data_IF_490258759125
#
_entry.id   IF_490258759125
#
_cell.length_a   1.000
_cell.length_b   1.000
_cell.length_c   1.000
_cell.angle_alpha   90.00
_cell.angle_beta   90.00
_cell.angle_gamma   90.00
#
_symmetry.space_group_name_H-M   'P 1'
#
loop_
_entity.id
_entity.type
_entity.pdbx_description
1 polymer ?
#
# COMPACT_ATOMS: atom_id res chain seq x y z
N UNK A 1 44.56 -27.37 24.99
CA UNK A 1 46.24 -26.74 25.26
C UNK A 1 46.82 -26.14 23.90
N UNK A 2 46.93 -25.47 24.04
CA UNK A 2 47.98 -24.13 22.81
C UNK A 2 46.98 -23.05 22.53
N UNK A 3 47.81 -21.75 23.23
CA UNK A 3 47.13 -20.65 23.06
C UNK A 3 48.23 -20.18 21.93
N UNK A 4 47.94 -19.48 21.00
CA UNK A 4 48.77 -18.31 20.37
C UNK A 4 48.51 -17.06 19.86
N UNK A 5 49.30 -15.90 21.00
CA UNK A 5 49.11 -14.52 20.93
C UNK A 5 49.78 -14.05 19.90
N UNK A 6 49.75 -13.20 19.39
CA UNK A 6 49.95 -11.87 18.68
C UNK A 6 49.35 -11.00 18.13
N UNK A 7 49.44 -9.41 19.09
CA UNK A 7 50.49 -8.54 18.54
C UNK A 7 50.06 -7.55 17.13
N UNK A 8 49.71 -6.09 18.12
CA UNK A 8 49.44 -5.46 17.45
C UNK A 8 50.01 -4.60 16.67
N UNK A 9 50.39 -3.55 15.82
CA UNK A 9 51.03 -2.43 14.94
C UNK A 9 50.10 -1.19 14.63
N UNK A 10 49.88 -0.14 15.22
CA UNK A 10 49.34 1.09 14.85
C UNK A 10 50.30 1.68 13.87
N UNK A 11 50.33 2.34 13.63
CA UNK A 11 51.09 3.09 12.17
C UNK A 11 50.32 4.48 12.12
N UNK A 12 50.50 5.63 12.89
CA UNK A 12 50.02 6.97 12.98
C UNK A 12 51.62 7.60 12.16
N UNK A 13 50.81 8.33 11.05
CA UNK A 13 51.07 9.07 10.22
C UNK A 13 50.63 10.63 10.15
N UNK A 14 51.12 11.53 10.98
CA UNK A 14 50.69 13.08 10.42
C UNK A 14 51.40 13.50 9.55
N UNK A 15 50.70 14.48 8.84
CA UNK A 15 51.40 15.76 7.89
C UNK A 15 50.42 16.55 8.34
N UNK A 16 51.19 18.21 8.17
CA UNK A 16 51.10 19.10 8.83
C UNK A 16 50.14 20.15 7.95
N UNK A 17 49.98 21.62 8.41
CA UNK A 17 49.77 22.29 7.74
C UNK A 17 50.59 23.06 7.07
N UNK A 18 50.40 23.89 5.61
CA UNK A 18 51.08 24.91 5.50
C UNK A 18 49.57 25.90 4.86
N UNK A 19 49.68 27.30 5.19
CA UNK A 19 48.68 27.86 5.05
C UNK A 19 49.82 28.84 4.13
N UNK A 20 48.49 29.35 3.26
CA UNK A 20 49.18 30.32 1.88
C UNK A 20 48.29 31.52 1.85
N UNK A 21 48.48 32.67 2.86
CA UNK A 21 47.23 33.93 2.16
C UNK A 21 47.53 34.36 1.35
N UNK A 22 46.47 35.03 0.16
CA UNK A 22 46.24 35.80 -0.42
C UNK A 22 44.93 36.29 -1.03
N UNK A 23 44.78 37.83 -0.83
CA UNK A 23 43.66 38.51 -1.03
C UNK A 23 44.25 39.71 -1.74
N UNK A 24 43.37 40.58 -3.20
CA UNK A 24 42.20 40.57 -3.56
C UNK A 24 43.03 40.99 -4.96
N UNK A 25 41.77 40.63 -6.47
CA UNK A 25 41.58 41.80 -7.08
C UNK A 25 39.77 42.03 -7.57
N UNK A 26 39.32 43.19 -7.56
CA UNK A 26 38.10 43.66 -8.20
C UNK A 26 38.58 43.81 -8.94
N UNK A 27 37.00 43.34 -10.15
CA UNK A 27 36.95 44.33 -11.13
C UNK A 27 35.48 44.05 -11.33
N UNK A 28 35.27 45.19 -11.65
CA UNK A 28 34.16 46.06 -11.64
C UNK A 28 33.18 45.66 -13.22
N UNK A 29 32.06 45.59 -12.56
CA UNK A 29 31.05 45.69 -13.91
C UNK A 29 30.71 46.34 -15.39
N UNK A 30 30.32 45.95 -15.96
CA UNK A 30 28.83 47.51 -16.78
C UNK A 30 28.00 47.55 -16.75
N UNK A 31 27.18 48.22 -16.16
CA UNK A 31 25.49 48.42 -16.13
C UNK A 31 25.05 48.25 -17.75
N UNK A 32 23.80 47.66 -18.15
CA UNK A 32 23.03 48.25 -18.83
C UNK A 32 21.81 48.23 -18.87
N UNK A 33 21.38 49.27 -19.66
CA UNK A 33 20.15 49.63 -18.24
C UNK A 33 18.44 48.65 -19.17
N UNK A 34 17.50 48.62 -18.61
CA UNK A 34 16.10 48.11 -19.58
C UNK A 34 15.79 48.91 -20.20
N UNK A 35 14.41 48.52 -21.01
CA UNK A 35 13.94 48.98 -21.04
C UNK A 35 12.48 48.43 -20.54
N UNK A 36 11.40 49.10 -19.41
CA UNK A 36 10.50 49.03 -19.08
C UNK A 36 9.36 48.74 -19.75
N UNK A 37 8.48 47.50 -20.08
CA UNK A 37 7.04 47.72 -20.21
C UNK A 37 5.85 46.82 -19.07
N UNK A 38 5.18 47.62 -18.76
CA UNK A 38 4.08 47.56 -18.28
C UNK A 38 2.77 46.24 -18.33
N UNK A 39 2.79 45.26 -17.39
CA UNK A 39 1.41 44.83 -16.93
C UNK A 39 0.54 44.02 -17.81
N UNK A 40 0.61 43.08 -17.03
CA UNK A 40 -1.06 42.35 -16.72
C UNK A 40 -0.93 40.84 -16.15
N UNK A 41 -0.51 40.37 -15.07
CA UNK A 41 -1.73 40.15 -14.40
C UNK A 41 -1.87 38.55 -13.76
N UNK A 42 -2.20 38.66 -12.13
CA UNK A 42 -2.17 37.33 -11.41
C UNK A 42 -2.42 36.43 -12.18
N UNK A 43 -1.93 34.95 -11.28
CA UNK A 43 -2.38 33.95 -11.07
C UNK A 43 -1.20 33.29 -11.39
N UNK A 44 -0.56 33.11 -10.59
CA UNK A 44 0.62 31.64 -9.82
C UNK A 44 1.42 31.91 -9.00
N UNK A 45 0.29 31.56 -7.51
CA UNK A 45 0.94 31.64 -6.07
C UNK A 45 -0.16 31.60 -5.33
N UNK A 46 -0.75 30.39 -5.39
CA UNK A 46 -1.71 29.99 -4.33
C UNK A 46 -2.48 27.91 -4.29
N UNK A 47 -1.00 27.63 -4.38
CA UNK A 47 -1.55 25.93 -4.42
C UNK A 47 -1.10 25.42 -3.78
N UNK A 48 0.28 25.60 -2.99
CA UNK A 48 0.91 25.03 -1.54
C UNK A 48 1.06 25.15 -0.48
N UNK A 49 -0.24 26.10 -0.53
CA UNK A 49 -0.65 26.00 0.84
C UNK A 49 -1.79 25.86 1.89
N UNK A 50 -2.31 24.91 1.04
CA UNK A 50 -3.83 25.20 1.70
C UNK A 50 -4.16 23.40 1.65
N UNK A 51 -2.87 22.28 1.89
CA UNK A 51 -3.41 21.14 1.73
C UNK A 51 -2.86 20.67 3.42
N UNK A 52 -2.78 21.12 4.49
CA UNK A 52 -2.17 21.31 5.92
C UNK A 52 -3.60 21.40 6.66
N UNK A 53 -5.07 21.83 6.28
CA UNK A 53 -6.33 22.10 6.84
C UNK A 53 -7.35 21.99 6.03
N UNK A 54 -7.67 20.69 5.89
CA UNK A 54 -8.88 20.09 5.62
C UNK A 54 -9.61 19.67 6.82
N UNK A 55 -10.18 20.55 7.68
CA UNK A 55 -11.08 20.45 8.78
C UNK A 55 -12.48 19.71 7.72
N UNK A 56 -13.12 18.68 8.29
CA UNK A 56 -13.97 18.10 7.93
C UNK A 56 -15.68 19.60 7.14
N UNK A 57 -15.55 19.15 5.72
CA UNK A 57 -16.89 19.76 5.76
C UNK A 57 -18.32 18.95 6.61
N UNK A 58 -18.81 19.31 7.21
CA UNK A 58 -20.25 18.46 8.03
C UNK A 58 -21.25 18.94 7.32
N UNK A 59 -21.46 17.24 6.05
CA UNK A 59 -23.07 17.29 5.62
C UNK A 59 -23.49 16.94 6.84
N UNK A 60 -23.99 17.50 7.86
CA UNK A 60 -25.20 17.04 8.53
C UNK A 60 -26.77 16.93 7.39
N UNK A 61 -26.98 15.33 7.60
CA UNK A 61 -28.68 14.95 7.17
C UNK A 61 -29.53 14.93 8.30
N UNK A 62 -30.40 15.79 7.89
CA UNK A 62 -31.37 15.28 9.08
C UNK A 62 -31.90 13.83 9.19
N UNK A 63 -31.67 13.15 9.92
CA UNK A 63 -32.35 11.79 10.60
C UNK A 63 -31.21 10.79 10.59
N UNK A 64 -30.08 11.28 10.61
CA UNK A 64 -29.13 10.41 10.64
C UNK A 64 -28.72 9.88 12.23
N UNK A 65 -27.46 8.70 12.32
CA UNK A 65 -26.88 7.65 13.75
C UNK A 65 -26.44 9.16 14.16
N UNK A 66 -26.24 10.26 14.08
CA UNK A 66 -25.18 11.01 14.85
C UNK A 66 -23.85 10.73 14.97
N UNK A 67 -23.62 9.59 14.73
CA UNK A 67 -22.01 8.89 15.41
C UNK A 67 -20.99 9.68 14.22
N UNK A 68 -19.83 9.91 14.88
CA UNK A 68 -18.50 10.55 14.48
C UNK A 68 -17.83 9.05 14.53
N UNK A 69 -17.01 8.80 13.02
CA UNK A 69 -16.47 7.42 12.72
C UNK A 69 -15.23 7.86 12.39
N UNK A 70 -14.39 7.32 12.80
CA UNK A 70 -12.65 7.53 12.47
C UNK A 70 -12.15 6.98 11.06
N UNK A 71 -11.70 7.13 9.90
CA UNK A 71 -10.89 5.88 9.00
C UNK A 71 -9.24 6.52 9.28
N UNK A 72 -8.48 5.47 9.40
CA UNK A 72 -7.07 5.42 9.47
C UNK A 72 -6.64 4.73 8.58
N UNK A 73 -6.58 4.74 7.25
CA UNK A 73 -5.14 3.77 6.78
C UNK A 73 -4.17 4.24 6.76
N UNK A 74 -2.89 3.59 6.10
CA UNK A 74 -1.89 3.77 6.33
C UNK A 74 -1.42 4.71 5.17
N UNK A 75 -2.02 5.08 4.12
CA UNK A 75 -1.73 5.97 3.02
C UNK A 75 -3.31 6.23 2.15
N UNK A 76 -3.12 7.69 1.66
CA UNK A 76 -4.13 7.99 0.56
C UNK A 76 -3.75 8.28 -0.52
N UNK A 77 -2.17 8.43 -0.73
CA UNK A 77 -1.18 8.29 -2.40
C UNK A 77 -1.61 6.89 -3.15
N UNK A 78 -1.53 6.08 -2.71
CA UNK A 78 -2.54 4.56 -3.37
C UNK A 78 -3.73 4.52 -3.35
N UNK A 79 -4.04 4.58 -4.79
CA UNK A 79 -5.78 4.48 -4.99
C UNK A 79 -6.74 3.55 -4.33
N UNK A 80 -6.22 2.44 -3.91
CA UNK A 80 -7.21 1.35 -3.31
C UNK A 80 -7.37 1.69 -1.85
N UNK A 81 -6.58 2.61 -1.16
CA UNK A 81 -6.81 3.51 -0.03
C UNK A 81 -7.92 4.44 -0.20
N UNK A 82 -7.87 4.96 -1.21
CA UNK A 82 -8.90 6.07 -1.76
C UNK A 82 -10.04 5.56 -2.28
N UNK A 83 -9.93 4.54 -2.81
CA UNK A 83 -11.54 3.51 -2.77
C UNK A 83 -12.04 2.77 -1.39
N UNK A 84 -11.19 3.15 -0.66
CA UNK A 84 -11.42 2.10 0.94
C UNK A 84 -12.39 3.34 1.35
N UNK A 85 -12.16 4.66 1.19
CA UNK A 85 -12.19 6.30 1.73
C UNK A 85 -13.88 6.10 1.33
N UNK A 86 -13.81 6.02 0.11
CA UNK A 86 -14.82 6.48 -0.81
C UNK A 86 -16.52 5.42 0.10
N UNK A 87 -15.90 4.14 -0.12
CA UNK A 87 -16.89 3.15 0.41
C UNK A 87 -17.40 4.00 1.91
N UNK A 88 -16.06 4.26 2.85
CA UNK A 88 -16.81 4.73 4.21
C UNK A 88 -17.51 6.02 4.22
N UNK A 89 -16.84 7.03 3.00
CA UNK A 89 -17.45 7.99 3.06
C UNK A 89 -19.59 7.60 2.17
N UNK A 90 -19.30 6.99 1.65
CA UNK A 90 -20.92 6.26 1.24
C UNK A 90 -21.78 6.13 2.39
N UNK A 91 -20.80 5.05 3.25
CA UNK A 91 -21.70 4.24 4.07
C UNK A 91 -22.22 5.26 5.55
N UNK A 92 -21.26 6.44 5.60
CA UNK A 92 -21.57 8.09 6.30
C UNK A 92 -22.73 8.08 5.81
N UNK A 93 -22.93 8.94 4.54
CA UNK A 93 -23.45 9.99 3.95
C UNK A 93 -24.73 8.67 4.04
N UNK A 94 -25.22 7.37 3.49
CA UNK A 94 -26.21 6.66 3.74
C UNK A 94 -26.83 6.71 5.84
N UNK A 95 -26.16 6.65 6.39
CA UNK A 95 -26.33 5.57 7.71
C UNK A 95 -26.21 7.75 8.38
N UNK A 96 -26.07 8.35 8.08
CA UNK A 96 -26.10 9.98 8.53
C UNK A 96 -24.97 9.62 9.25
N UNK A 97 -23.73 9.38 9.41
CA UNK A 97 -22.70 9.44 10.45
C UNK A 97 -21.75 10.52 9.98
N UNK A 98 -21.09 11.28 10.72
CA UNK A 98 -19.43 12.09 10.54
C UNK A 98 -18.19 11.44 10.32
N UNK A 99 -17.70 11.64 9.12
CA UNK A 99 -16.31 10.90 8.42
C UNK A 99 -15.14 11.85 9.14
N UNK A 100 -14.14 11.04 10.13
CA UNK A 100 -12.85 12.13 10.12
C UNK A 100 -12.08 11.17 9.83
N UNK A 101 -10.82 11.89 8.94
CA UNK A 101 -9.68 10.61 8.56
C UNK A 101 -8.59 11.74 8.23
N UNK A 102 -7.42 11.26 8.06
CA UNK A 102 -6.37 11.69 7.94
C UNK A 102 -5.14 11.09 6.81
N UNK A 103 -4.22 11.01 6.32
CA UNK A 103 -3.33 10.54 5.55
C UNK A 103 -1.57 10.51 6.41
N UNK A 104 -1.65 9.74 6.80
CA UNK A 104 -0.28 9.38 7.49
C UNK A 104 1.08 8.93 6.37
N UNK A 105 0.54 9.17 5.46
CA UNK A 105 1.78 8.86 4.59
C UNK A 105 2.68 7.74 4.72
N UNK A 106 2.41 6.29 4.74
CA UNK A 106 3.02 5.53 4.86
C UNK A 106 4.19 5.26 6.48
N UNK A 107 3.67 6.48 7.79
CA UNK A 107 4.36 6.73 8.83
C UNK A 107 3.66 6.18 9.84
N UNK A 108 3.89 5.23 10.78
CA UNK A 108 3.02 4.47 11.96
C UNK A 108 2.94 5.49 12.98
N UNK A 109 4.20 5.79 12.68
CA UNK A 109 3.98 7.47 13.99
C UNK A 109 2.78 8.39 13.90
N UNK A 110 3.03 8.77 12.54
CA UNK A 110 2.24 9.96 12.76
C UNK A 110 0.70 9.49 12.19
N UNK A 111 0.56 7.78 12.04
CA UNK A 111 -0.69 7.21 12.00
C UNK A 111 -1.18 7.08 13.75
N UNK A 112 -0.68 6.72 14.52
CA UNK A 112 -0.92 6.62 15.68
C UNK A 112 -1.07 7.77 16.32
N UNK A 113 -0.03 9.11 15.99
CA UNK A 113 -0.93 10.60 16.44
C UNK A 113 -1.91 11.09 15.84
N UNK A 114 -2.03 10.90 14.79
CA UNK A 114 -3.58 11.00 14.19
C UNK A 114 -4.51 10.17 14.33
N UNK A 115 -4.47 9.00 15.17
CA UNK A 115 -5.99 8.32 15.84
C UNK A 115 -5.69 8.78 17.12
N UNK A 116 -4.83 9.30 17.98
CA UNK A 116 -4.92 9.85 19.00
C UNK A 116 -5.65 11.17 18.84
N UNK A 117 -5.58 12.18 17.64
CA UNK A 117 -6.06 13.23 17.49
C UNK A 117 -7.55 12.98 17.50
N UNK A 118 -8.28 11.91 16.32
CA UNK A 118 -9.50 11.38 16.47
C UNK A 118 -10.28 11.11 17.90
N UNK A 119 -9.14 10.55 18.88
CA UNK A 119 -9.90 10.40 19.97
C UNK A 119 -10.37 10.98 20.68
N UNK A 120 -9.22 12.41 20.88
CA UNK A 120 -9.41 13.31 21.71
C UNK A 120 -10.33 14.49 20.95
N UNK A 121 -11.06 14.49 19.42
CA UNK A 121 -12.32 14.98 18.49
C UNK A 121 -13.44 14.37 18.96
N UNK A 122 -13.21 13.03 19.78
CA UNK A 122 -14.37 12.74 20.49
C UNK A 122 -15.21 11.27 18.90
N UNK A 123 -14.50 10.61 18.28
CA UNK A 123 -15.10 10.01 17.55
C UNK A 123 -15.97 8.52 18.63
N UNK A 124 -16.91 7.58 17.73
CA UNK A 124 -17.40 6.86 18.81
C UNK A 124 -16.76 5.41 18.01
N UNK A 125 -16.42 5.41 16.95
CA UNK A 125 -15.81 4.06 16.28
C UNK A 125 -14.56 4.35 15.43
N UNK A 126 -13.86 3.73 15.13
CA UNK A 126 -12.48 3.57 14.24
C UNK A 126 -12.70 2.65 13.04
N UNK A 127 -12.80 2.62 12.09
CA UNK A 127 -12.50 2.02 10.83
C UNK A 127 -10.39 2.12 10.53
N UNK A 128 -9.97 1.02 10.99
CA UNK A 128 -8.38 0.86 11.42
C UNK A 128 -8.13 -0.12 9.78
N UNK A 129 -7.21 0.51 9.36
CA UNK A 129 -6.20 0.09 8.75
C UNK A 129 -4.35 -0.04 9.39
N UNK A 130 -3.91 -0.66 10.07
CA UNK A 130 -2.88 -0.84 10.04
C UNK A 130 -1.37 -0.46 9.28
N UNK A 131 -0.69 0.19 9.20
CA UNK A 131 0.91 0.13 8.56
C UNK A 131 1.89 -0.94 8.89
N UNK A 132 1.75 -0.65 10.22
CA UNK A 132 2.29 -2.31 10.66
C UNK A 132 1.90 -3.30 11.48
N UNK A 133 1.27 -4.15 11.45
CA UNK A 133 0.38 -5.19 12.17
C UNK A 133 0.71 -5.68 13.50
N UNK A 134 2.38 -5.71 13.36
CA UNK A 134 2.93 -5.65 14.78
C UNK A 134 2.89 -4.34 16.11
N UNK A 135 2.61 -3.65 15.32
CA UNK A 135 2.80 -2.08 16.14
C UNK A 135 1.53 -1.33 16.59
N UNK A 136 0.57 -2.36 16.29
CA UNK A 136 -0.83 -1.52 16.00
C UNK A 136 -1.22 -1.72 17.71
N UNK A 137 -0.49 -2.22 18.66
CA UNK A 137 -1.42 -2.80 20.01
C UNK A 137 -2.23 -1.50 20.42
N UNK A 138 -0.64 -0.16 20.71
CA UNK A 138 -0.64 0.84 21.64
C UNK A 138 -2.04 1.83 20.83
N UNK A 139 -2.50 1.84 19.67
CA UNK A 139 -3.48 2.67 19.47
C UNK A 139 -4.55 1.94 19.56
N UNK A 140 -4.45 0.54 19.45
CA UNK A 140 -6.32 0.07 19.79
C UNK A 140 -5.82 -0.26 21.21
N UNK A 141 -4.94 -0.46 22.52
CA UNK A 141 -5.36 0.06 23.71
C UNK A 141 -5.83 1.39 23.69
N UNK A 142 -5.06 2.59 23.23
CA UNK A 142 -5.94 4.08 23.60
C UNK A 142 -7.53 3.86 22.64
N UNK A 143 -7.73 3.29 22.02
CA UNK A 143 -9.15 3.00 21.70
C UNK A 143 -9.87 2.80 22.84
N UNK A 144 -9.42 1.37 22.93
CA UNK A 144 -10.20 0.80 23.94
C UNK A 144 -10.71 1.49 25.47
N UNK A 145 -9.19 2.03 25.98
CA UNK A 145 -9.01 3.22 26.99
C UNK A 145 -10.13 4.38 26.73
N UNK A 146 -10.58 5.02 25.86
CA UNK A 146 -11.49 5.93 25.48
C UNK A 146 -12.93 5.44 25.36
N UNK A 147 -13.39 4.22 24.83
CA UNK A 147 -13.88 3.77 24.61
C UNK A 147 -14.59 3.33 23.07
N UNK A 148 -13.91 3.80 22.22
CA UNK A 148 -13.89 3.47 20.94
C UNK A 148 -13.78 2.68 20.64
N UNK A 149 -15.34 2.15 19.43
CA UNK A 149 -15.08 0.95 18.79
C UNK A 149 -13.93 0.94 17.67
N UNK A 150 -13.46 -0.57 17.39
CA UNK A 150 -12.57 -0.91 16.29
C UNK A 150 -12.90 -1.64 15.69
N UNK A 151 -13.10 -1.56 14.82
CA UNK A 151 -13.33 -2.09 13.03
C UNK A 151 -12.29 -2.14 12.58
N UNK A 152 -11.52 -3.54 12.37
CA UNK A 152 -10.22 -3.31 11.76
C UNK A 152 -10.56 -4.06 10.28
N UNK A 153 -9.87 -3.53 9.21
CA UNK A 153 -10.51 -3.61 7.69
C UNK A 153 -8.85 -3.98 6.89
N UNK A 154 -9.19 -4.71 6.12
CA UNK A 154 -7.51 -5.02 4.99
C UNK A 154 -6.59 -6.08 5.87
N UNK A 155 -5.27 -5.01 5.71
CA UNK A 155 -4.31 -5.81 6.74
C UNK A 155 -5.18 -5.80 8.28
N UNK A 156 -4.78 -7.27 8.62
CA UNK A 156 -4.82 -7.64 9.72
C UNK A 156 -4.30 -7.35 10.96
N UNK A 157 -4.33 -6.56 12.18
CA UNK A 157 -3.88 -7.03 13.37
C UNK A 157 -3.38 -8.11 13.80
N UNK A 158 -2.16 -7.96 14.61
CA UNK A 158 -1.15 -9.45 14.55
C UNK A 158 -2.47 -9.79 16.00
N UNK A 159 -2.19 -11.26 15.93
CA UNK A 159 -3.49 -12.49 16.75
C UNK A 159 -3.27 -11.87 17.73
N UNK A 160 -2.50 -11.77 18.83
CA UNK A 160 -2.29 -11.45 20.02
C UNK A 160 -3.11 -9.88 20.73
N UNK A 161 -3.31 -9.34 19.10
CA UNK A 161 -3.99 -7.57 19.45
C UNK A 161 -5.64 -8.11 19.03
N UNK A 162 -6.21 -8.93 18.34
CA UNK A 162 -7.71 -9.65 18.54
C UNK A 162 -8.45 -9.40 19.86
N UNK A 163 -7.87 -8.90 20.98
CA UNK A 163 -8.81 -8.93 22.03
C UNK A 163 -9.14 -7.47 21.60
N UNK A 164 -8.55 -6.42 21.47
CA UNK A 164 -8.05 -4.73 21.47
C UNK A 164 -8.70 -4.58 19.89
N UNK A 165 -9.72 -5.46 18.90
CA UNK A 165 -10.74 -4.66 17.90
C UNK A 165 -12.08 -5.41 18.17
N UNK A 166 -12.90 -4.89 17.68
CA UNK A 166 -14.46 -5.43 17.92
C UNK A 166 -14.86 -6.09 16.76
N UNK A 167 -14.22 -6.19 15.59
CA UNK A 167 -14.36 -7.50 14.45
C UNK A 167 -13.57 -7.04 13.60
N UNK A 168 -13.38 -7.55 12.50
CA UNK A 168 -11.97 -7.73 11.43
C UNK A 168 -13.01 -8.04 9.89
N UNK A 169 -12.52 -7.06 9.33
CA UNK A 169 -13.10 -7.28 7.67
C UNK A 169 -12.06 -7.39 6.84
N UNK A 170 -11.75 -8.39 6.12
CA UNK A 170 -10.72 -8.69 5.34
C UNK A 170 -11.01 -9.90 3.77
N UNK A 171 -10.13 -9.09 2.87
CA UNK A 171 -10.24 -10.35 1.73
C UNK A 171 -9.82 -11.37 2.60
N UNK A 172 -10.27 -12.25 1.66
CA UNK A 172 -9.64 -14.03 1.57
C UNK A 172 -8.26 -13.51 0.72
N UNK A 173 -6.94 -13.58 1.66
CA UNK A 173 -5.76 -13.28 1.12
C UNK A 173 -5.06 -14.45 0.88
N UNK A 174 -5.45 -15.70 1.89
CA UNK A 174 -5.19 -16.75 0.93
C UNK A 174 -5.36 -17.26 -0.29
N UNK A 175 -7.09 -17.06 -0.84
CA UNK A 175 -7.68 -17.32 -1.84
C UNK A 175 -6.89 -16.34 -3.22
N UNK A 176 -6.33 -15.59 -3.02
CA UNK A 176 -5.76 -14.01 -3.42
C UNK A 176 -4.63 -14.68 -4.21
N UNK A 177 -3.67 -14.88 -3.04
CA UNK A 177 -2.33 -15.70 -3.43
C UNK A 177 -2.73 -16.95 -4.33
N UNK A 178 -3.33 -18.06 -3.95
CA UNK A 178 -3.84 -19.10 -4.51
C UNK A 178 -4.10 -19.10 -5.95
N UNK A 179 -5.46 -17.90 -6.70
CA UNK A 179 -5.65 -18.14 -7.72
C UNK A 179 -4.61 -17.45 -8.64
N UNK A 180 -3.51 -16.54 -7.98
CA UNK A 180 -1.99 -16.54 -9.19
C UNK A 180 -1.13 -17.63 -9.68
N UNK A 181 -1.12 -18.26 -7.83
CA UNK A 181 -0.72 -19.52 -8.27
C UNK A 181 -0.97 -20.54 -9.08
N UNK A 182 -2.51 -20.67 -9.24
CA UNK A 182 -3.10 -21.54 -10.21
C UNK A 182 -2.67 -21.28 -11.20
N UNK A 183 -3.07 -19.69 -11.74
CA UNK A 183 -2.78 -19.87 -12.79
C UNK A 183 -1.17 -19.69 -13.32
N UNK A 184 -0.31 -19.50 -12.27
CA UNK A 184 1.29 -19.51 -12.88
C UNK A 184 1.67 -21.24 -13.25
N UNK A 185 0.98 -21.51 -12.27
CA UNK A 185 0.99 -23.46 -12.61
C UNK A 185 0.36 -23.98 -13.96
N UNK A 186 -0.60 -23.46 -13.89
CA UNK A 186 -1.51 -23.70 -15.52
C UNK A 186 -0.40 -22.90 -16.80
N UNK A 187 0.05 -21.95 -16.83
CA UNK A 187 0.68 -21.18 -17.94
C UNK A 187 2.23 -21.68 -17.61
N UNK A 188 3.13 -22.16 -16.65
CA UNK A 188 3.87 -22.84 -16.90
C UNK A 188 4.40 -24.07 -16.61
N UNK A 189 3.73 -24.92 -16.90
CA UNK A 189 3.50 -26.06 -16.85
C UNK A 189 5.09 -26.99 -16.37
N UNK A 190 5.86 -26.46 -17.03
CA UNK A 190 7.25 -27.38 -17.01
C UNK A 190 8.15 -26.93 -16.00
N UNK A 191 7.52 -25.59 -15.17
CA UNK A 191 8.15 -25.06 -14.27
C UNK A 191 8.37 -23.34 -14.52
N UNK A 192 8.82 -22.59 -13.20
CA UNK A 192 9.51 -21.33 -13.60
C UNK A 192 10.06 -20.81 -12.50
N UNK A 193 11.05 -19.82 -12.42
CA UNK A 193 11.67 -18.85 -11.74
C UNK A 193 10.84 -17.49 -11.85
N UNK A 194 10.69 -17.54 -10.50
CA UNK A 194 9.70 -16.13 -9.56
C UNK A 194 10.39 -15.64 -9.25
N UNK A 195 10.39 -14.13 -9.20
CA UNK A 195 10.96 -13.47 -8.12
C UNK A 195 9.13 -12.65 -7.80
N UNK A 196 9.63 -12.45 -6.46
CA UNK A 196 8.82 -11.72 -5.47
C UNK A 196 8.47 -10.59 -5.38
N UNK A 197 7.76 -9.51 -5.80
CA UNK A 197 7.68 -7.93 -5.04
C UNK A 197 6.53 -8.04 -3.38
N UNK A 198 7.18 -7.86 -2.86
CA UNK A 198 6.86 -8.08 -1.17
C UNK A 198 6.79 -6.63 -0.39
N UNK A 199 5.35 -6.47 0.47
CA UNK A 199 5.90 -5.94 1.94
C UNK A 199 5.76 -6.63 2.96
N UNK A 200 6.78 -7.00 3.21
CA UNK A 200 6.89 -8.14 4.57
C UNK A 200 6.49 -7.89 5.82
N UNK A 201 6.37 -6.35 5.92
CA UNK A 201 5.61 -5.61 7.22
C UNK A 201 4.01 -6.03 7.35
N UNK A 202 3.01 -6.49 6.41
CA UNK A 202 2.11 -6.46 6.55
C UNK A 202 1.55 -7.77 6.46
N UNK A 203 1.20 -8.08 7.33
CA UNK A 203 0.62 -9.61 7.63
C UNK A 203 -0.31 -10.32 6.49
N UNK A 204 -1.42 -9.67 6.10
CA UNK A 204 -1.87 -9.64 4.42
C UNK A 204 -1.25 -9.93 3.32
N UNK A 205 -0.51 -9.34 3.24
CA UNK A 205 0.74 -9.75 2.33
C UNK A 205 1.34 -11.05 2.73
N UNK A 206 2.12 -11.43 3.92
CA UNK A 206 2.63 -12.68 3.76
C UNK A 206 1.67 -13.60 3.45
N UNK A 207 0.13 -14.18 4.12
CA UNK A 207 -0.94 -15.00 4.14
C UNK A 207 -1.14 -14.29 2.45
N UNK A 208 -1.40 -13.87 1.54
CA UNK A 208 -1.28 -13.78 0.35
C UNK A 208 0.38 -14.34 -0.23
N UNK A 209 1.15 -14.53 -0.29
CA UNK A 209 2.47 -15.01 -1.00
C UNK A 209 2.15 -16.75 -0.51
N UNK A 210 1.97 -17.06 0.70
CA UNK A 210 1.85 -18.36 1.14
C UNK A 210 0.21 -18.73 0.57
N UNK A 211 -0.38 -17.86 0.24
CA UNK A 211 -1.32 -19.04 -0.56
C UNK A 211 -1.24 -19.40 -2.11
N UNK A 212 -0.07 -17.88 -2.51
CA UNK A 212 0.63 -17.85 -4.02
C UNK A 212 1.31 -19.44 -4.00
N UNK A 213 2.09 -19.42 -2.92
CA UNK A 213 2.82 -20.45 -3.45
C UNK A 213 1.67 -22.15 -3.05
N UNK A 214 1.05 -22.14 -2.19
CA UNK A 214 0.15 -23.14 -1.98
C UNK A 214 -1.10 -23.30 -3.32
N UNK A 215 -1.25 -22.11 -4.29
CA UNK A 215 -1.75 -22.16 -5.34
C UNK A 215 -1.18 -23.26 -6.37
N UNK A 216 0.36 -23.17 -6.51
CA UNK A 216 1.48 -23.24 -6.78
C UNK A 216 1.36 -25.35 -6.61
N UNK A 217 1.54 -25.47 -5.41
CA UNK A 217 2.29 -27.01 -4.78
C UNK A 217 0.41 -27.83 -5.22
N UNK A 218 -0.58 -27.19 -4.87
CA UNK A 218 -1.94 -28.04 -5.49
C UNK A 218 -2.71 -28.34 -7.13
N UNK A 219 -1.89 -27.34 -8.17
CA UNK A 219 -2.06 -27.29 -9.34
C UNK A 219 -1.16 -27.58 -10.03
N UNK A 220 0.52 -27.62 -9.92
CA UNK A 220 1.32 -28.20 -10.46
C UNK A 220 1.77 -29.15 -10.84
N UNK A 221 1.55 -29.53 -11.93
CA UNK A 221 2.21 -31.64 -12.04
C UNK A 221 3.79 -31.59 -11.48
N UNK A 222 4.90 -30.47 -10.90
CA UNK A 222 5.84 -31.21 -10.41
C UNK A 222 6.27 -29.89 -10.08
N UNK A 223 5.60 -29.42 -8.76
CA UNK A 223 5.87 -27.87 -7.43
C UNK A 223 7.54 -27.69 -7.25
N UNK A 224 8.36 -28.45 -7.61
CA UNK A 224 9.57 -28.87 -7.33
C UNK A 224 10.24 -27.59 -8.75
N UNK A 225 9.88 -27.84 -9.77
CA UNK A 225 10.32 -26.94 -10.75
C UNK A 225 10.30 -25.87 -10.96
N UNK A 226 9.41 -24.73 -9.83
CA UNK A 226 8.73 -23.63 -9.54
C UNK A 226 9.95 -23.28 -8.13
N UNK A 227 10.91 -22.14 -8.65
CA UNK A 227 11.66 -21.88 -7.87
C UNK A 227 12.12 -20.06 -7.63
N UNK A 228 11.65 -19.93 -6.37
CA UNK A 228 11.77 -18.26 -5.84
C UNK A 228 13.44 -17.97 -5.99
N UNK A 229 13.69 -17.19 -6.92
CA UNK A 229 14.65 -16.50 -7.17
C UNK A 229 15.59 -15.44 -6.37
N UNK A 230 14.38 -15.11 -5.93
CA UNK A 230 14.38 -14.01 -4.75
C UNK A 230 13.06 -13.43 -4.05
N UNK A 231 13.18 -12.87 -2.83
CA UNK A 231 11.98 -11.66 -2.54
C UNK A 231 12.92 -10.28 -2.54
N UNK A 232 11.92 -9.37 -2.94
CA UNK A 232 12.47 -7.72 -3.41
C UNK A 232 11.29 -7.42 -1.93
N UNK A 233 11.78 -6.12 -1.57
CA UNK A 233 10.85 -5.48 -0.97
C UNK A 233 10.08 -3.92 -1.73
N UNK A 234 9.30 -3.77 -2.13
CA UNK A 234 8.67 -3.20 -3.36
C UNK A 234 7.69 -1.87 -2.12
N UNK A 235 7.63 -1.88 -1.31
CA UNK A 235 6.87 -1.26 -0.42
C UNK A 235 5.29 -1.17 -0.71
N UNK A 236 5.10 -1.55 -1.53
CA UNK A 236 3.64 -1.27 -2.10
C UNK A 236 3.22 -0.84 -3.21
N UNK A 237 4.68 -0.01 -3.80
CA UNK A 237 4.56 1.35 -4.80
C UNK A 237 5.55 1.04 -6.00
N UNK A 238 4.98 2.08 -7.15
CA UNK A 238 5.69 1.75 -8.54
C UNK A 238 7.17 2.03 -8.29
N UNK A 239 7.50 3.01 -7.72
CA UNK A 239 8.78 3.80 -7.63
C UNK A 239 9.62 2.85 -6.94
N UNK A 240 9.51 2.18 -5.98
CA UNK A 240 9.67 1.36 -5.28
C UNK A 240 10.10 -0.23 -5.72
N UNK A 241 8.87 -0.44 -6.67
CA UNK A 241 8.99 -1.66 -7.39
C UNK A 241 9.52 -1.72 -8.75
N UNK A 242 9.66 -0.53 -9.28
CA UNK A 242 10.51 -0.48 -10.45
C UNK A 242 11.88 -0.74 -10.30
N UNK A 243 12.47 -0.10 -8.98
CA UNK A 243 14.33 0.10 -8.55
C UNK A 243 15.12 -1.52 -8.03
N UNK A 244 13.64 -2.20 -7.08
CA UNK A 244 14.18 -3.70 -6.86
C UNK A 244 14.02 -4.22 -7.71
N UNK A 245 13.15 -4.52 -8.69
CA UNK A 245 12.77 -5.25 -9.98
C UNK A 245 14.02 -5.09 -10.88
N UNK A 246 14.39 -3.53 -11.42
CA UNK A 246 15.21 -3.08 -11.80
C UNK A 246 16.46 -3.85 -11.81
N UNK A 247 17.10 -4.21 -10.54
CA UNK A 247 18.20 -4.54 -10.13
C UNK A 247 18.15 -6.16 -9.84
N UNK A 248 17.26 -6.54 -9.97
CA UNK A 248 16.58 -7.93 -10.14
C UNK A 248 16.79 -8.65 -11.35
N UNK A 249 16.31 -8.14 -12.43
CA UNK A 249 16.35 -8.20 -13.69
C UNK A 249 18.07 -8.36 -14.15
N UNK A 250 18.82 -7.34 -13.43
CA UNK A 250 20.41 -7.20 -13.51
C UNK A 250 20.82 -8.90 -13.24
N UNK A 251 20.49 -9.55 -11.68
CA UNK A 251 21.07 -10.15 -10.82
C UNK A 251 20.52 -11.36 -11.80
N UNK A 252 19.64 -11.39 -11.90
CA UNK A 252 18.48 -13.00 -12.99
C UNK A 252 18.10 -12.52 -14.40
N UNK A 253 19.12 -13.16 -15.29
CA UNK A 253 18.72 -13.22 -16.19
C UNK A 253 17.25 -14.14 -16.95
N UNK A 254 16.80 -15.46 -16.08
CA UNK A 254 16.55 -16.53 -16.14
C UNK A 254 14.95 -16.39 -15.78
N UNK A 255 14.27 -15.14 -15.01
CA UNK A 255 12.94 -14.80 -14.45
C UNK A 255 11.97 -15.07 -15.35
N UNK A 256 10.98 -15.74 -14.90
CA UNK A 256 9.90 -16.07 -16.07
C UNK A 256 8.26 -15.41 -15.43
N UNK A 257 8.32 -15.23 -14.08
CA UNK A 257 7.36 -14.68 -13.22
C UNK A 257 7.73 -13.65 -12.69
N UNK A 258 7.26 -12.38 -12.55
CA UNK A 258 7.15 -11.79 -11.68
C UNK A 258 5.68 -11.54 -10.51
N UNK A 259 5.81 -12.17 -9.49
CA UNK A 259 4.33 -11.65 -8.52
C UNK A 259 4.72 -10.87 -7.77
N UNK A 260 3.67 -9.28 -7.69
CA UNK A 260 3.40 -8.35 -7.00
C UNK A 260 2.10 -8.59 -5.71
N UNK A 261 2.42 -8.20 -4.60
CA UNK A 261 1.27 -8.23 -3.97
C UNK A 261 0.79 -7.26 -4.01
N UNK A 262 0.51 -6.41 -4.65
CA UNK A 262 -0.42 -5.62 -5.12
C UNK A 262 -0.13 -4.73 -6.76
N UNK A 263 -1.43 -4.38 -7.70
CA UNK A 263 -1.01 -3.92 -8.83
C UNK A 263 -0.24 -2.47 -9.24
N UNK A 264 -0.17 -1.79 -8.13
CA UNK A 264 0.73 -0.69 -7.72
C UNK A 264 2.08 -1.07 -8.04
N UNK A 265 2.55 -2.13 -7.67
CA UNK A 265 4.40 -2.74 -7.50
C UNK A 265 4.42 -3.38 -8.65
N UNK A 266 3.64 -3.97 -9.38
CA UNK A 266 3.60 -4.45 -10.49
C UNK A 266 3.07 -3.98 -11.64
N UNK A 267 2.60 -2.55 -12.06
CA UNK A 267 3.06 -1.84 -12.60
C UNK A 267 4.56 -1.09 -12.47
N UNK A 268 5.43 -1.17 -11.40
CA UNK A 268 6.82 -0.86 -11.23
C UNK A 268 7.57 -2.14 -11.67
N UNK A 269 6.70 -3.11 -11.89
CA UNK A 269 7.44 -4.14 -12.38
C UNK A 269 8.04 -4.54 -13.87
N UNK A 270 6.35 -4.06 -14.49
CA UNK A 270 6.40 -3.86 -16.19
C UNK A 270 7.11 -2.80 -16.63
N UNK A 271 7.15 -1.49 -15.80
CA UNK A 271 8.25 -0.81 -16.33
C UNK A 271 9.49 -0.68 -16.49
N UNK A 272 9.91 -1.68 -15.12
CA UNK A 272 11.30 -2.07 -15.61
C UNK A 272 11.70 -3.08 -16.18
N UNK A 273 10.59 -4.46 -16.81
CA UNK A 273 10.89 -5.04 -17.77
C UNK A 273 10.65 -4.72 -19.03
N UNK A 274 10.18 -3.20 -19.25
CA UNK A 274 10.15 -2.68 -20.54
C UNK A 274 11.38 -1.74 -20.88
N UNK A 275 11.81 -1.15 -19.78
CA UNK A 275 13.60 -0.70 -19.71
C UNK A 275 14.67 -1.65 -20.09
N UNK A 276 14.24 -2.75 -19.71
CA UNK A 276 15.35 -4.12 -19.84
C UNK A 276 15.22 -4.45 -21.42
N UNK A 277 13.48 -3.99 -21.30
CA UNK A 277 13.58 -4.48 -23.10
C UNK A 277 13.34 -6.07 -23.36
N UNK A 278 12.17 -6.69 -22.12
CA UNK A 278 12.03 -8.04 -22.19
C UNK A 278 10.51 -8.06 -21.62
N UNK A 279 10.07 -6.92 -22.51
CA UNK A 279 8.75 -7.48 -22.74
C UNK A 279 7.85 -7.97 -23.47
N UNK A 280 7.30 -9.14 -23.13
CA UNK A 280 6.38 -10.27 -23.06
C UNK A 280 7.33 -11.46 -23.04
N UNK A 281 8.36 -11.34 -22.48
CA UNK A 281 9.43 -12.79 -22.04
C UNK A 281 8.97 -12.86 -20.58
N UNK A 282 8.59 -12.33 -19.78
CA UNK A 282 7.73 -12.14 -18.32
C UNK A 282 6.82 -11.88 -17.81
N UNK A 283 6.22 -13.32 -17.24
CA UNK A 283 4.74 -12.49 -16.99
C UNK A 283 4.45 -12.17 -15.62
N UNK A 284 3.86 -11.45 -15.51
CA UNK A 284 3.76 -9.98 -13.80
C UNK A 284 2.15 -10.15 -13.50
N UNK A 285 1.77 -10.25 -12.76
CA UNK A 285 1.11 -10.53 -11.85
C UNK A 285 0.74 -9.59 -10.80
N UNK A 286 -0.54 -9.64 -10.71
CA UNK A 286 -0.92 -8.31 -9.48
C UNK A 286 -1.65 -8.41 -8.59
N UNK A 287 -2.29 -7.89 -8.02
CA UNK A 287 -4.01 -8.17 -6.80
C UNK A 287 -3.76 -6.95 -6.54
N UNK A 288 -5.79 -6.38 -6.37
CA UNK A 288 -6.29 -5.17 -6.16
C UNK A 288 -7.57 -5.24 -7.04
N UNK A 289 -7.20 -6.22 -8.50
CA UNK A 289 -8.42 -6.07 -9.47
C UNK A 289 -8.71 -4.32 -9.49
N UNK A 290 -7.09 -3.13 -9.14
CA UNK A 290 -7.18 -1.76 -10.09
C UNK A 290 -7.40 -1.54 -11.30
N UNK A 291 -7.98 -0.23 -11.43
CA UNK A 291 -7.77 0.28 -12.57
C UNK A 291 -6.62 0.08 -13.30
N UNK A 292 -5.60 0.22 -13.09
CA UNK A 292 -3.78 0.48 -13.65
C UNK A 292 -3.94 -0.81 -13.77
N UNK A 293 -3.99 -1.95 -12.78
CA UNK A 293 -3.78 -3.42 -13.26
C UNK A 293 -4.58 -3.58 -14.49
N UNK A 294 -6.44 -3.45 -14.19
CA UNK A 294 -6.91 -3.90 -15.53
C UNK A 294 -6.80 -3.44 -16.72
N UNK A 295 -6.16 -2.32 -17.13
CA UNK A 295 -5.81 -1.45 -18.27
C UNK A 295 -4.40 -2.50 -18.68
N UNK A 296 -3.76 -2.77 -17.43
CA UNK A 296 -2.09 -3.23 -17.91
C UNK A 296 -2.74 -4.87 -18.39
N UNK A 297 -3.85 -5.49 -17.85
CA UNK A 297 -4.30 -6.99 -18.68
C UNK A 297 -4.42 -6.51 -19.68
N UNK A 298 -5.14 -5.80 -20.05
CA UNK A 298 -6.23 -5.41 -21.21
C UNK A 298 -4.60 -4.82 -22.25
N UNK A 299 -4.45 -3.91 -22.35
CA UNK A 299 -2.66 -4.18 -22.80
C UNK A 299 -2.00 -5.13 -23.44
N UNK A 300 -1.87 -6.18 -22.35
CA UNK A 300 -1.01 -7.36 -22.28
C UNK A 300 -0.07 -7.50 -21.54
N UNK A 301 0.24 -6.28 -20.60
CA UNK A 301 1.61 -6.28 -19.88
C UNK A 301 1.55 -6.92 -18.51
N UNK A 302 0.30 -6.81 -18.30
CA UNK A 302 0.10 -8.01 -16.90
C UNK A 302 -0.97 -9.42 -17.15
N UNK A 303 -0.68 -10.42 -16.71
CA UNK A 303 -1.27 -11.61 -16.96
C UNK A 303 -2.85 -11.88 -16.49
N UNK A 304 -2.65 -11.30 -15.03
CA UNK A 304 -4.04 -11.37 -13.62
C UNK A 304 -3.71 -9.84 -12.84
N UNK A 305 -4.38 -9.98 -12.37
CA UNK A 305 -5.22 -9.44 -11.22
C UNK A 305 -5.76 -10.23 -10.06
N UNK A 306 -5.69 -10.65 -9.14
CA UNK A 306 -6.33 -10.86 -8.02
C UNK A 306 -7.00 -9.76 -7.45
N UNK A 307 -8.61 -10.22 -7.57
CA UNK A 307 -9.19 -8.51 -7.60
C UNK A 307 -9.50 -8.93 -5.87
N UNK A 308 -9.76 -7.85 -4.94
CA UNK A 308 -10.07 -7.50 -3.84
C UNK A 308 -11.53 -6.47 -4.21
N UNK A 309 -12.49 -5.72 -2.82
CA UNK A 309 -14.00 -4.66 -3.39
C UNK A 309 -13.24 -4.21 -2.07
N UNK A 310 -12.72 -3.12 -2.56
CA UNK A 310 -12.02 -1.96 -1.38
C UNK A 310 -13.31 -1.09 -1.18
N UNK A 311 -14.24 -0.26 -1.86
CA UNK A 311 -15.52 0.09 -1.87
C UNK A 311 -16.12 -0.62 -0.67
N UNK A 312 -16.29 -1.81 -1.10
CA UNK A 312 -17.75 -2.75 -0.52
C UNK A 312 -16.76 -2.97 1.21
N UNK A 313 -15.74 -3.25 0.96
CA UNK A 313 -14.92 -3.10 2.21
C UNK A 313 -14.89 -1.60 3.65
N UNK A 314 -14.70 -0.70 3.11
CA UNK A 314 -14.99 0.66 3.70
C UNK A 314 -16.24 0.92 3.96
N UNK A 315 -17.25 0.73 3.08
CA UNK A 315 -18.79 0.32 3.50
C UNK A 315 -19.34 -0.24 4.76
N UNK A 316 -19.00 -2.10 4.48
CA UNK A 316 -19.00 -2.49 5.43
C UNK A 316 -18.12 -2.30 7.04
N UNK A 317 -17.11 -1.67 6.93
CA UNK A 317 -16.32 -1.16 8.24
C UNK A 317 -17.01 -0.10 8.88
N UNK A 318 -17.71 1.02 8.21
CA UNK A 318 -18.50 2.14 8.54
C UNK A 318 -19.89 1.35 9.36
N UNK A 319 -20.45 0.63 8.19
CA UNK A 319 -21.99 -0.45 8.62
C UNK A 319 -21.70 -1.11 10.19
N UNK A 320 -20.53 -1.82 10.18
CA UNK A 320 -20.52 -2.72 11.20
C UNK A 320 -19.83 -1.77 12.52
N UNK A 321 -19.18 -0.39 12.06
CA UNK A 321 -19.30 0.27 13.12
C UNK A 321 -20.31 1.01 13.96
N UNK A 322 -21.60 1.25 13.01
CA UNK A 322 -22.61 1.76 13.52
C UNK A 322 -23.71 1.01 13.72
N UNK A 323 -23.46 -0.90 13.64
CA UNK A 323 -24.23 -1.69 14.00
C UNK A 323 -23.73 -2.27 15.87
N UNK A 324 -22.44 -2.16 15.97
CA UNK A 324 -21.76 -1.98 16.99
C UNK A 324 -22.40 -1.00 18.15
N UNK A 325 -22.37 0.27 17.67
CA UNK A 325 -22.78 1.59 18.54
C UNK A 325 -24.46 1.55 18.74
N UNK A 326 -25.15 0.90 17.90
CA UNK A 326 -26.39 0.28 18.06
C UNK A 326 -26.73 -0.72 19.05
N UNK A 327 -25.68 -1.29 19.30
CA UNK A 327 -26.01 -2.38 20.29
C UNK A 327 -26.19 -3.86 19.16
N UNK A 328 -25.82 -3.64 18.38
CA UNK A 328 -26.46 -5.10 17.10
C UNK A 328 -24.96 -5.94 17.72
N UNK A 329 -25.42 -7.34 17.09
CA UNK A 329 -23.70 -8.43 17.27
C UNK A 329 -23.46 -8.35 15.95
N UNK A 330 -22.06 -8.42 15.60
CA UNK A 330 -21.76 -8.70 13.96
C UNK A 330 -21.05 -9.48 14.06
N UNK A 331 -20.43 -10.15 13.26
CA UNK A 331 -19.66 -11.16 12.89
C UNK A 331 -17.93 -10.85 13.75
N UNK A 332 -17.43 -11.33 14.18
CA UNK A 332 -15.72 -10.98 14.16
C UNK A 332 -15.24 -11.01 13.04
N UNK A 333 -15.00 -12.06 12.27
CA UNK A 333 -14.57 -12.22 11.34
C UNK A 333 -15.04 -12.37 10.06
N UNK A 334 -15.53 -11.35 9.16
CA UNK A 334 -15.99 -11.15 7.87
C UNK A 334 -14.62 -11.45 6.59
N UNK A 335 -15.16 -12.27 6.16
CA UNK A 335 -13.99 -12.40 4.62
C UNK A 335 -14.82 -12.29 3.73
N UNK A 336 -14.42 -11.26 2.56
CA UNK A 336 -14.57 -10.41 1.24
C UNK A 336 -14.17 -11.44 0.09
N UNK A 337 -15.24 -12.33 -0.61
CA UNK A 337 -14.63 -12.45 -1.46
C UNK A 337 -13.84 -12.47 -2.53
N UNK A 338 -12.81 -13.44 -2.70
CA UNK A 338 -11.95 -12.77 -4.33
C UNK A 338 -12.22 -13.75 -5.31
N UNK A 339 -11.38 -12.83 -6.48
CA UNK A 339 -11.73 -13.40 -7.62
C UNK A 339 -10.43 -13.23 -8.56
N UNK A 340 -10.05 -13.53 -9.99
CA UNK A 340 -9.15 -13.57 -10.47
C UNK A 340 -9.74 -12.74 -11.83
N UNK A 341 -8.83 -11.71 -12.64
CA UNK A 341 -9.21 -11.03 -13.83
C UNK A 341 -7.99 -11.47 -14.50
N UNK A 342 -8.23 -11.61 -15.57
CA UNK A 342 -7.28 -12.02 -16.96
C UNK A 342 -7.41 -11.55 -18.18
N UNK A 343 -7.01 -11.97 -19.17
CA UNK A 343 -7.20 -11.54 -19.98
C UNK A 343 -8.52 -12.72 -20.73
N UNK A 344 -9.02 -13.78 -20.37
CA UNK A 344 -10.20 -14.20 -20.24
C UNK A 344 -11.49 -13.96 -19.84
N UNK A 345 -11.44 -12.85 -18.97
CA UNK A 345 -12.59 -11.95 -18.59
C UNK A 345 -12.53 -10.55 -18.08
N UNK A 346 -11.43 -9.76 -18.63
CA UNK A 346 -11.45 -9.13 -18.38
C UNK A 346 -12.39 -7.76 -19.49
N UNK A 347 -13.06 -8.40 -20.77
CA UNK A 347 -14.00 -7.34 -21.59
C UNK A 347 -15.10 -7.43 -20.43
N UNK A 348 -15.28 -8.42 -19.68
CA UNK A 348 -16.64 -7.70 -18.30
C UNK A 348 -16.42 -7.31 -17.02
N UNK A 349 -15.19 -5.96 -17.53
CA UNK A 349 -15.30 -5.20 -15.79
C UNK A 349 -14.86 -3.74 -16.66
N UNK A 350 -15.36 -2.64 -16.20
CA UNK A 350 -15.26 -1.37 -16.80
C UNK A 350 -13.41 -1.09 -15.86
N UNK A 351 -13.34 -0.76 -16.92
CA UNK A 351 -11.66 -0.60 -16.91
C UNK A 351 -11.03 1.11 -15.45
N UNK A 352 -11.98 1.70 -15.77
CA UNK A 352 -11.57 2.72 -14.61
C UNK A 352 -12.07 2.67 -13.46
N UNK A 353 -13.07 1.88 -13.04
CA UNK A 353 -13.90 1.80 -12.17
C UNK A 353 -13.21 0.57 -11.01
N UNK A 354 -13.20 0.91 -9.63
CA UNK A 354 -13.20 0.06 -9.04
C UNK A 354 -14.44 -0.80 -8.67
N UNK A 355 -14.62 -2.26 -7.98
CA UNK A 355 -15.63 -2.92 -8.22
C UNK A 355 -16.75 -2.02 -7.25
N UNK A 356 -18.06 -1.84 -7.76
CA UNK A 356 -19.07 -1.32 -7.08
C UNK A 356 -19.43 -2.20 -5.79
N UNK A 357 -20.64 -1.74 -5.09
CA UNK A 357 -21.12 -1.87 -4.00
C UNK A 357 -22.55 -2.85 -4.31
N UNK A 358 -21.96 -3.86 -4.47
CA UNK A 358 -23.09 -5.02 -4.99
C UNK A 358 -23.05 -5.92 -3.51
#
# INVERSE_FOLDING_TARGET
MKKILSVFLAGILAFSMAACSGKPAETQAPETQAPETQAQGETQATVEQSVAETVAETVGTEGGSGYTIGFSPYTLTNEYFTAVLNGCQTACDELGCELIYYDPQNDPTKQADQINDMIAAGIDALVYIPYDSAGAQTVLQACKDAGVKVINIDNVVAEEDYELVDGIIASDNTQLGYLSGELVAKNHPDGANILIVHLQIAESCIINVEGFWKGIEENAADPSKYVEVQVVEGEGSTDAAFNVVSDALQAHDDIDVIYCINDTSALGAVQAIEDAKKTGTIDVLGKDGAPIGKHAIKDGTMVQSSAQRPTYMGYMGVQECVDLLNGKTIEFNTSIASYSIDASNIDDYDLDAWDTLE
#
